data_IF_897732899482
#
_entry.id   IF_897732899482
#
_cell.length_a   1.000
_cell.length_b   1.000
_cell.length_c   1.000
_cell.angle_alpha   90.00
_cell.angle_beta   90.00
_cell.angle_gamma   90.00
#
_symmetry.space_group_name_H-M   'P 1'
#
loop_
_entity.id
_entity.type
_entity.pdbx_description
1 polymer ?
#
# COMPACT_ATOMS: atom_id res chain seq x y z
N UNK A 1 -40.94 -58.48 6.06
CA UNK A 1 -41.09 -57.79 7.66
C UNK A 1 -40.23 -57.14 7.59
N UNK A 2 -39.77 -55.81 7.90
CA UNK A 2 -40.12 -54.87 8.86
C UNK A 2 -38.46 -54.41 9.37
N UNK A 3 -38.32 -52.97 8.87
CA UNK A 3 -37.91 -52.24 9.78
C UNK A 3 -36.81 -51.48 10.54
N UNK A 4 -36.19 -50.35 10.33
CA UNK A 4 -36.57 -49.31 10.68
C UNK A 4 -35.11 -47.98 10.11
N UNK A 5 -35.94 -46.96 9.68
CA UNK A 5 -35.82 -46.09 9.69
C UNK A 5 -35.54 -45.23 10.69
N UNK A 6 -34.85 -44.12 10.23
CA UNK A 6 -34.76 -42.63 10.98
C UNK A 6 -32.78 -42.78 11.99
N UNK A 7 -31.94 -41.55 11.29
CA UNK A 7 -31.85 -40.40 12.10
C UNK A 7 -30.46 -40.00 11.25
N UNK A 8 -30.66 -39.36 10.36
CA UNK A 8 -29.74 -38.73 9.78
C UNK A 8 -30.09 -37.10 10.26
N UNK A 9 -29.29 -36.71 11.53
CA UNK A 9 -29.45 -35.34 11.76
C UNK A 9 -28.83 -34.59 10.54
N UNK A 10 -29.22 -33.41 10.13
CA UNK A 10 -28.82 -32.27 9.30
C UNK A 10 -27.93 -31.23 10.02
N UNK A 11 -26.89 -31.45 9.68
CA UNK A 11 -26.13 -30.19 10.15
C UNK A 11 -25.63 -29.27 8.89
N UNK A 12 -26.96 -28.32 9.01
CA UNK A 12 -26.76 -27.63 8.18
C UNK A 12 -25.60 -26.78 8.29
N UNK A 13 -24.21 -26.42 7.58
CA UNK A 13 -23.65 -25.22 8.08
C UNK A 13 -23.79 -24.40 7.40
N UNK A 14 -24.02 -22.98 7.44
CA UNK A 14 -24.02 -21.68 6.91
C UNK A 14 -22.58 -21.53 6.70
N UNK A 15 -22.22 -22.16 5.96
CA UNK A 15 -20.90 -21.47 5.11
C UNK A 15 -21.31 -20.51 4.28
N UNK A 16 -20.66 -18.94 4.62
CA UNK A 16 -20.90 -17.56 3.97
C UNK A 16 -20.33 -18.08 2.50
N UNK A 17 -21.16 -17.57 1.35
CA UNK A 17 -21.12 -17.49 0.03
C UNK A 17 -19.82 -17.27 -0.52
N UNK A 18 -19.10 -16.43 0.25
CA UNK A 18 -18.40 -15.22 0.03
C UNK A 18 -16.82 -15.98 -0.01
N UNK A 19 -17.22 -17.26 1.01
CA UNK A 19 -15.69 -18.05 1.04
C UNK A 19 -15.43 -19.28 0.66
N UNK A 20 -16.87 -19.62 -0.15
CA UNK A 20 -16.69 -20.97 -1.03
C UNK A 20 -15.91 -20.29 -2.53
N UNK A 21 -16.74 -19.04 -2.85
CA UNK A 21 -16.15 -18.67 -4.60
C UNK A 21 -14.59 -18.55 -4.43
N UNK A 22 -13.96 -17.83 -2.75
CA UNK A 22 -12.32 -17.67 -2.92
C UNK A 22 -11.37 -18.73 -3.29
N UNK A 23 -12.11 -20.33 -2.46
CA UNK A 23 -11.54 -21.73 -2.35
C UNK A 23 -11.14 -21.91 -3.97
N UNK A 24 -12.70 -22.05 -4.87
CA UNK A 24 -13.25 -22.41 -6.21
C UNK A 24 -11.99 -21.79 -6.95
N UNK A 25 -11.57 -20.43 -6.71
CA UNK A 25 -11.11 -19.70 -7.75
C UNK A 25 -9.70 -20.37 -7.75
N UNK A 26 -8.81 -20.17 -6.19
CA UNK A 26 -7.53 -20.11 -5.82
C UNK A 26 -7.03 -22.05 -6.37
N UNK A 27 -8.12 -22.53 -6.53
CA UNK A 27 -7.98 -24.50 -6.98
C UNK A 27 -8.03 -23.89 -8.39
N UNK A 28 -8.72 -23.80 -8.92
CA UNK A 28 -9.08 -23.83 -10.27
C UNK A 28 -8.05 -23.03 -11.18
N UNK A 29 -7.28 -21.96 -10.41
CA UNK A 29 -5.58 -21.79 -10.91
C UNK A 29 -4.55 -22.52 -10.80
N UNK A 30 -4.60 -23.46 -10.10
CA UNK A 30 -3.82 -24.55 -10.06
C UNK A 30 -3.98 -25.58 -10.82
N UNK A 31 -4.77 -25.66 -11.48
CA UNK A 31 -5.26 -26.71 -12.64
C UNK A 31 -5.09 -26.21 -14.14
N UNK A 32 -4.78 -25.37 -14.43
CA UNK A 32 -5.16 -24.97 -15.64
C UNK A 32 -3.45 -24.31 -16.08
N UNK A 33 -2.14 -25.22 -16.17
CA UNK A 33 -1.51 -24.56 -17.09
C UNK A 33 -0.56 -23.76 -16.70
N UNK A 34 0.43 -23.36 -16.62
CA UNK A 34 1.73 -22.89 -16.29
C UNK A 34 1.73 -21.81 -17.12
N UNK A 35 0.72 -20.98 -16.50
CA UNK A 35 0.66 -19.59 -16.90
C UNK A 35 1.89 -18.85 -15.85
N UNK A 36 2.78 -18.34 -17.33
CA UNK A 36 4.00 -17.37 -16.72
C UNK A 36 3.07 -16.66 -16.26
N UNK A 37 3.64 -15.99 -14.96
CA UNK A 37 3.38 -15.06 -14.37
C UNK A 37 3.67 -13.99 -14.77
N UNK A 38 2.63 -12.79 -15.44
CA UNK A 38 2.84 -11.63 -15.99
C UNK A 38 3.58 -11.09 -14.79
N UNK A 39 4.62 -11.20 -15.36
CA UNK A 39 6.02 -9.99 -14.96
C UNK A 39 5.62 -8.68 -14.84
N UNK A 40 5.48 -7.87 -13.75
CA UNK A 40 5.21 -6.54 -13.95
C UNK A 40 5.82 -5.39 -13.73
N UNK A 41 5.85 -4.31 -13.97
CA UNK A 41 6.55 -3.23 -14.06
C UNK A 41 6.47 -1.98 -13.43
N UNK A 42 6.95 -1.52 -12.33
CA UNK A 42 6.25 -0.15 -11.83
C UNK A 42 6.80 0.53 -11.50
N UNK A 43 6.29 2.19 -11.36
CA UNK A 43 6.82 3.25 -11.20
C UNK A 43 7.00 3.29 -9.75
N UNK A 44 7.66 3.90 -8.90
CA UNK A 44 7.72 4.49 -7.72
C UNK A 44 8.13 5.79 -7.75
N UNK A 45 7.24 6.85 -6.96
CA UNK A 45 7.49 8.07 -6.19
C UNK A 45 7.58 8.25 -4.68
N UNK A 46 8.75 8.71 -3.99
CA UNK A 46 8.98 8.78 -2.78
C UNK A 46 10.18 7.90 -2.58
N UNK A 47 10.74 7.26 -3.04
CA UNK A 47 11.84 5.74 -2.94
C UNK A 47 12.80 6.10 -1.89
N UNK A 48 13.02 7.23 -1.55
CA UNK A 48 14.29 7.79 -0.22
C UNK A 48 13.35 7.73 1.29
N UNK A 49 12.15 7.92 0.98
CA UNK A 49 11.04 7.92 2.45
C UNK A 49 11.40 6.72 2.88
N UNK A 50 10.65 6.62 4.14
CA UNK A 50 10.72 5.54 5.36
C UNK A 50 10.07 4.26 4.49
N UNK A 51 8.84 4.22 4.14
CA UNK A 51 8.18 3.00 3.65
C UNK A 51 8.32 3.05 1.97
N UNK A 52 8.62 4.01 1.72
CA UNK A 52 9.05 3.74 0.00
C UNK A 52 10.55 3.14 -0.15
N UNK A 53 11.31 3.19 0.62
CA UNK A 53 13.10 2.80 0.75
C UNK A 53 12.60 1.38 0.60
N UNK A 54 11.98 0.93 1.39
CA UNK A 54 11.80 -0.78 1.64
C UNK A 54 10.69 -0.98 0.90
N UNK A 55 9.90 -0.35 0.10
CA UNK A 55 9.10 -1.18 -0.46
C UNK A 55 10.00 -1.01 -2.16
N UNK A 56 10.77 -0.46 -2.22
CA UNK A 56 11.84 -0.35 -3.37
C UNK A 56 12.61 -1.80 -3.43
N UNK A 57 12.88 -1.52 -2.03
CA UNK A 57 14.08 -3.42 -1.82
C UNK A 57 13.41 -4.75 -1.95
N UNK A 58 12.25 -4.30 -1.50
CA UNK A 58 11.09 -5.68 -1.98
C UNK A 58 11.02 -5.97 -3.31
N UNK A 59 10.56 -5.31 -4.23
CA UNK A 59 10.18 -4.88 -5.29
C UNK A 59 11.27 -5.13 -6.34
N UNK A 60 12.42 -4.88 -5.85
CA UNK A 60 14.07 -5.51 -6.85
C UNK A 60 14.07 -6.90 -6.31
N UNK A 61 14.13 -6.91 -5.40
CA UNK A 61 14.20 -8.81 -4.69
C UNK A 61 12.85 -9.62 -5.10
N UNK A 62 11.99 -8.97 -5.80
CA UNK A 62 10.77 -10.09 -6.27
C UNK A 62 10.60 -10.62 -7.37
N UNK A 63 10.53 -11.81 -8.17
CA UNK A 63 11.04 -12.35 -9.02
C UNK A 63 9.49 -12.19 -10.08
N UNK A 64 8.60 -11.63 -9.43
CA UNK A 64 6.94 -11.00 -9.95
C UNK A 64 7.17 -9.37 -10.59
N UNK A 65 8.18 -9.18 -10.45
CA UNK A 65 8.65 -7.27 -10.70
C UNK A 65 9.47 -7.61 -11.72
N UNK A 66 9.44 -7.02 -13.03
CA UNK A 66 10.04 -7.10 -14.29
C UNK A 66 10.94 -5.52 -14.36
N UNK A 67 10.23 -4.62 -13.72
CA UNK A 67 11.26 -3.25 -14.35
C UNK A 67 10.76 -2.51 -12.74
N UNK A 68 11.51 -1.97 -11.98
CA UNK A 68 11.36 -0.41 -11.37
C UNK A 68 11.76 0.53 -11.73
N UNK A 69 10.98 1.78 -12.00
CA UNK A 69 10.79 3.07 -12.32
C UNK A 69 10.86 3.99 -10.81
N UNK A 70 12.32 4.73 -10.63
CA UNK A 70 12.15 5.36 -9.12
C UNK A 70 12.42 6.62 -9.62
N UNK A 71 11.48 7.27 -9.77
CA UNK A 71 11.32 9.11 -9.59
C UNK A 71 11.44 9.41 -8.39
N UNK A 72 12.55 10.52 -8.08
CA UNK A 72 12.83 10.85 -7.26
C UNK A 72 13.82 12.27 -7.01
N UNK A 73 14.02 12.88 -6.08
CA UNK A 73 14.93 14.17 -6.68
C UNK A 73 16.11 14.19 -6.42
N UNK A 74 16.62 12.65 -5.70
CA UNK A 74 18.41 12.56 -6.03
C UNK A 74 18.52 11.35 -5.93
N UNK A 75 19.95 11.34 -6.28
CA UNK A 75 20.12 9.75 -6.71
C UNK A 75 19.87 9.05 -5.56
N UNK A 76 19.35 7.36 -5.91
CA UNK A 76 19.11 6.78 -3.94
C UNK A 76 20.66 5.78 -4.25
N UNK A 77 21.13 5.92 -3.37
CA UNK A 77 22.65 4.82 -3.64
C UNK A 77 21.37 3.04 -3.13
N UNK A 78 22.08 2.14 -4.26
CA UNK A 78 21.56 1.41 -4.15
C UNK A 78 23.03 0.33 -5.00
N UNK A 79 22.48 -1.23 -4.31
CA UNK A 79 23.93 -1.95 -4.67
C UNK A 79 23.62 -2.20 -6.12
N UNK A 80 24.57 -2.60 -6.49
CA UNK A 80 25.51 -2.78 -7.92
C UNK A 80 24.37 -4.03 -7.91
N UNK A 81 24.31 -5.01 -7.44
CA UNK A 81 23.37 -5.95 -8.02
C UNK A 81 21.51 -5.82 -8.45
N UNK A 82 21.18 -4.94 -7.74
CA UNK A 82 19.89 -4.08 -7.77
C UNK A 82 19.68 -3.58 -9.24
N UNK A 83 20.94 -2.83 -9.98
CA UNK A 83 20.73 -2.04 -11.12
C UNK A 83 20.08 -2.39 -11.90
N UNK A 84 20.25 -3.71 -12.15
CA UNK A 84 19.17 -4.44 -13.17
C UNK A 84 18.05 -4.11 -13.67
N UNK A 85 17.25 -4.12 -12.49
CA UNK A 85 15.84 -4.09 -12.18
C UNK A 85 15.64 -2.70 -12.50
N UNK A 86 16.67 -1.78 -12.12
CA UNK A 86 16.29 0.08 -11.51
C UNK A 86 16.80 0.46 -12.83
N UNK A 87 15.64 2.00 -13.00
CA UNK A 87 15.93 2.68 -14.03
C UNK A 87 15.37 3.95 -12.73
N UNK A 88 16.50 4.92 -12.29
CA UNK A 88 16.67 5.87 -11.75
C UNK A 88 16.21 7.38 -12.71
N UNK A 89 14.98 7.72 -12.16
CA UNK A 89 14.68 9.21 -12.88
C UNK A 89 14.44 10.23 -11.92
N UNK A 90 16.12 11.40 -12.37
CA UNK A 90 16.12 11.88 -10.88
C UNK A 90 15.30 13.60 -11.73
N UNK A 91 14.36 13.85 -11.08
CA UNK A 91 13.91 15.43 -11.51
C UNK A 91 13.64 15.88 -9.86
N UNK A 92 13.93 17.19 -9.93
CA UNK A 92 13.55 18.06 -8.89
C UNK A 92 12.40 18.22 -8.45
N UNK A 93 11.28 18.42 -9.37
CA UNK A 93 9.47 18.67 -9.75
C UNK A 93 9.02 17.11 -10.25
N UNK A 94 9.90 16.00 -9.87
CA UNK A 94 9.03 14.71 -10.01
C UNK A 94 8.59 14.65 -11.54
N UNK A 95 9.39 15.41 -12.29
CA UNK A 95 8.58 15.14 -13.73
C UNK A 95 9.02 13.60 -14.43
N UNK A 96 7.58 13.09 -15.19
CA UNK A 96 7.41 11.89 -15.61
C UNK A 96 6.91 12.25 -16.74
N UNK A 97 7.97 11.80 -17.83
CA UNK A 97 7.61 11.69 -19.43
C UNK A 97 7.71 10.43 -20.13
N UNK A 98 6.43 10.27 -21.13
CA UNK A 98 6.34 9.12 -21.51
C UNK A 98 7.69 8.00 -22.23
N UNK A 99 8.86 9.18 -22.52
CA UNK A 99 9.66 9.06 -23.55
C UNK A 99 10.61 7.79 -22.70
N UNK A 100 10.79 8.35 -21.13
CA UNK A 100 11.62 8.00 -20.28
C UNK A 100 11.69 6.49 -19.73
N UNK A 101 10.60 5.78 -20.76
CA UNK A 101 9.93 4.30 -20.50
C UNK A 101 10.34 3.31 -21.18
N UNK A 102 11.48 2.38 -21.34
CA UNK A 102 11.18 1.39 -22.18
C UNK A 102 10.25 0.12 -22.27
N UNK A 103 9.82 0.47 -20.78
CA UNK A 103 8.54 -0.50 -20.62
C UNK A 103 7.54 0.37 -20.06
N UNK A 104 6.32 0.59 -20.21
CA UNK A 104 5.21 1.29 -19.81
C UNK A 104 4.87 0.63 -18.29
N UNK A 105 5.19 1.49 -17.40
CA UNK A 105 4.56 0.77 -16.23
C UNK A 105 3.27 0.92 -16.25
N UNK A 106 2.80 -0.58 -15.80
CA UNK A 106 1.52 -0.33 -15.49
C UNK A 106 0.59 -0.16 -14.43
N UNK A 107 1.50 -0.13 -13.18
CA UNK A 107 1.19 0.17 -11.63
C UNK A 107 2.35 1.50 -11.18
N UNK A 108 1.02 2.15 -10.41
CA UNK A 108 2.22 3.13 -9.89
C UNK A 108 2.22 3.04 -8.13
N UNK A 109 3.26 3.34 -7.57
CA UNK A 109 3.22 3.80 -6.39
C UNK A 109 4.05 5.09 -5.53
N UNK A 110 3.07 5.71 -4.76
CA UNK A 110 3.15 7.12 -4.45
C UNK A 110 3.52 6.87 -2.97
N UNK A 111 4.50 6.78 -2.59
CA UNK A 111 5.37 6.96 -1.06
C UNK A 111 5.18 8.29 -0.64
N UNK A 112 4.70 9.42 -1.19
CA UNK A 112 5.00 10.78 -0.90
C UNK A 112 4.41 10.97 0.23
N UNK A 113 5.14 11.83 1.29
CA UNK A 113 4.34 12.65 2.27
C UNK A 113 5.58 13.27 3.37
N UNK A 114 4.96 14.30 4.34
CA UNK A 114 5.79 14.68 5.16
C UNK A 114 4.99 14.84 6.56
N UNK A 115 5.67 15.35 7.48
CA UNK A 115 5.02 16.01 8.45
C UNK A 115 5.18 17.35 9.03
N UNK A 116 4.76 18.33 9.50
CA UNK A 116 4.28 19.57 10.17
C UNK A 116 5.64 20.21 10.08
N UNK A 117 6.44 19.36 10.69
CA UNK A 117 7.75 19.21 11.33
C UNK A 117 8.67 19.01 10.09
N UNK A 118 8.80 18.29 9.35
CA UNK A 118 9.57 18.28 8.56
C UNK A 118 9.52 19.29 7.27
N UNK A 119 8.28 19.69 6.88
CA UNK A 119 7.62 20.45 6.19
C UNK A 119 8.14 22.18 6.18
N UNK A 120 7.78 22.22 7.85
CA UNK A 120 8.24 23.72 8.24
C UNK A 120 6.82 24.43 8.36
N UNK A 121 5.74 24.46 7.83
CA UNK A 121 4.27 24.74 7.88
C UNK A 121 3.34 23.84 7.46
N UNK A 122 2.00 24.60 7.62
CA UNK A 122 1.36 23.73 7.17
C UNK A 122 0.87 23.50 5.88
N UNK A 123 1.16 25.23 5.29
CA UNK A 123 0.77 25.32 4.06
C UNK A 123 1.64 24.44 3.20
N UNK A 124 3.21 24.36 3.48
CA UNK A 124 4.23 23.48 2.75
C UNK A 124 3.66 22.04 3.03
N UNK A 125 2.99 21.72 4.08
CA UNK A 125 2.91 20.06 4.26
C UNK A 125 1.80 19.49 3.13
N UNK A 126 0.60 20.96 3.10
CA UNK A 126 -0.28 20.66 2.28
C UNK A 126 0.07 20.67 0.52
N UNK A 127 1.26 21.37 0.26
CA UNK A 127 2.11 20.89 -1.26
C UNK A 127 2.69 19.89 -1.73
N UNK A 128 3.23 19.34 -0.57
CA UNK A 128 3.84 18.20 -0.88
C UNK A 128 2.89 16.97 -0.43
N UNK A 129 1.77 17.23 0.83
CA UNK A 129 0.71 15.65 0.78
C UNK A 129 -0.68 15.93 0.51
N UNK A 130 -1.10 16.86 -1.08
CA UNK A 130 -1.40 17.21 -1.50
C UNK A 130 -1.46 17.48 -3.04
N UNK A 131 -0.77 18.90 -3.18
CA UNK A 131 -0.50 19.23 -4.36
C UNK A 131 0.64 17.85 -5.40
N UNK A 132 1.31 17.91 -4.73
CA UNK A 132 2.90 16.86 -5.17
C UNK A 132 2.11 15.61 -5.39
N UNK A 133 1.42 15.20 -4.74
CA UNK A 133 1.41 13.75 -4.64
C UNK A 133 -0.30 13.62 -5.43
N UNK A 134 -0.73 14.16 -5.70
CA UNK A 134 -2.42 14.46 -6.89
C UNK A 134 -1.55 14.77 -8.45
N UNK A 135 -0.52 16.09 -8.37
CA UNK A 135 0.02 16.06 -9.49
C UNK A 135 1.28 14.75 -10.17
N UNK A 136 2.03 13.90 -9.00
CA UNK A 136 2.68 12.95 -9.98
C UNK A 136 1.55 12.00 -9.88
N UNK A 137 0.10 11.84 -9.07
CA UNK A 137 -0.66 10.42 -9.79
C UNK A 137 -1.36 11.18 -11.63
N UNK A 138 -1.58 12.12 -11.24
CA UNK A 138 -1.97 12.93 -13.11
C UNK A 138 -0.88 12.43 -13.92
N UNK A 139 0.40 12.51 -13.53
CA UNK A 139 1.81 12.23 -14.52
C UNK A 139 1.39 10.58 -14.87
N UNK A 140 1.50 10.03 -13.58
CA UNK A 140 1.36 8.43 -13.59
C UNK A 140 0.17 8.20 -14.69
N UNK A 141 -0.80 8.79 -14.14
CA UNK A 141 -1.71 8.44 -15.65
C UNK A 141 -1.58 9.12 -17.25
N UNK A 142 -0.71 9.52 -17.35
CA UNK A 142 -1.03 9.89 -18.96
C UNK A 142 0.22 9.09 -19.36
N UNK A 143 0.96 8.90 -18.87
CA UNK A 143 1.80 8.01 -19.31
C UNK A 143 1.47 6.01 -19.22
N UNK A 144 0.07 5.97 -18.80
CA UNK A 144 -0.11 5.21 -19.15
C UNK A 144 -0.96 4.27 -17.41
N UNK A 145 -0.41 4.13 -16.45
CA UNK A 145 -0.53 3.39 -15.76
C UNK A 145 -2.19 3.67 -15.34
N UNK A 146 -2.39 2.31 -14.73
CA UNK A 146 -3.51 2.20 -15.17
C UNK A 146 -4.21 1.82 -13.21
N UNK A 147 -3.49 1.17 -12.35
CA UNK A 147 -3.45 0.86 -11.03
C UNK A 147 -2.81 2.34 -10.23
N UNK A 148 -3.00 2.49 -9.29
CA UNK A 148 -2.26 3.17 -8.31
C UNK A 148 -2.02 3.33 -6.90
N UNK A 149 -1.30 2.54 -6.38
CA UNK A 149 -1.24 2.41 -4.74
C UNK A 149 -0.74 3.66 -4.05
N UNK A 150 -1.24 4.28 -3.36
CA UNK A 150 -1.00 5.28 -2.33
C UNK A 150 -1.00 5.53 -1.17
N UNK A 151 0.19 5.71 -0.52
CA UNK A 151 0.52 6.30 1.15
C UNK A 151 -0.52 7.21 1.58
N UNK A 152 -1.53 6.66 1.93
CA UNK A 152 -2.19 7.97 3.11
C UNK A 152 -2.05 7.83 4.57
N UNK A 153 -3.25 8.06 5.29
CA UNK A 153 -3.24 7.72 7.18
C UNK A 153 -4.51 7.14 7.45
N UNK A 154 -4.36 6.51 7.97
CA UNK A 154 -6.03 6.07 9.23
C UNK A 154 -6.54 7.68 9.07
N UNK A 155 -7.62 7.71 8.96
CA UNK A 155 -8.74 8.76 9.29
C UNK A 155 -8.40 9.94 8.49
N UNK A 156 -8.18 9.46 7.42
CA UNK A 156 -7.95 10.48 5.95
C UNK A 156 -9.54 10.91 5.97
N UNK A 157 -9.84 12.14 6.13
CA UNK A 157 -10.66 12.61 5.73
C UNK A 157 -11.09 14.62 5.94
N UNK A 158 -11.51 15.01 4.53
CA UNK A 158 -11.52 16.41 4.05
C UNK A 158 -12.12 16.98 4.96
N UNK A 159 -12.99 16.65 6.03
CA UNK A 159 -13.85 17.27 6.74
C UNK A 159 -12.72 17.38 8.43
N UNK A 160 -11.84 16.93 8.48
CA UNK A 160 -11.54 16.67 9.60
C UNK A 160 -11.11 17.58 10.14
N UNK A 161 -10.92 18.53 11.55
CA UNK A 161 -10.49 19.42 12.45
C UNK A 161 -9.14 19.31 12.40
N UNK A 162 -7.99 18.02 12.35
CA UNK A 162 -6.53 18.22 12.07
C UNK A 162 -6.40 18.46 10.55
N UNK A 163 -5.57 19.11 10.72
CA UNK A 163 -4.96 20.25 9.08
C UNK A 163 -4.22 19.07 8.46
N UNK A 164 -3.34 17.50 9.17
CA UNK A 164 -2.95 16.69 8.32
C UNK A 164 -4.05 15.67 8.08
N UNK A 165 -4.96 15.29 8.48
CA UNK A 165 -6.18 14.05 8.21
C UNK A 165 -7.17 14.70 6.82
N UNK A 166 -7.04 16.23 7.02
CA UNK A 166 -8.07 17.05 6.06
C UNK A 166 -7.06 16.79 4.84
N UNK A 167 -5.69 17.22 4.72
CA UNK A 167 -4.37 17.22 3.57
C UNK A 167 -4.85 15.84 3.38
N UNK A 168 -4.83 14.99 4.02
CA UNK A 168 -4.38 13.49 3.43
C UNK A 168 -6.33 12.83 2.80
N UNK A 169 -7.07 13.48 3.37
CA UNK A 169 -8.39 13.02 2.80
C UNK A 169 -9.22 14.07 1.53
N UNK A 170 -8.45 15.50 1.55
CA UNK A 170 -8.46 16.49 0.14
C UNK A 170 -7.77 15.52 -1.02
N UNK A 171 -6.60 14.88 -0.59
CA UNK A 171 -5.98 14.21 -1.71
C UNK A 171 -6.63 12.59 -1.97
N UNK A 172 -6.73 12.13 -1.17
CA UNK A 172 -7.86 10.81 -1.65
C UNK A 172 -8.82 11.16 -2.55
N UNK A 173 -9.48 12.24 -2.33
CA UNK A 173 -11.03 12.44 -3.07
C UNK A 173 -10.01 13.13 -5.03
N UNK A 174 -8.93 14.13 -4.96
CA UNK A 174 -8.14 14.24 -5.61
C UNK A 174 -8.21 13.19 -6.52
N UNK A 175 -7.32 12.52 -5.83
CA UNK A 175 -6.87 11.24 -6.78
C UNK A 175 -8.38 10.64 -7.40
N UNK A 176 -8.95 10.08 -6.68
CA UNK A 176 -10.28 9.35 -7.17
C UNK A 176 -10.77 9.88 -8.46
N UNK A 177 -10.60 11.84 -8.57
CA UNK A 177 -11.18 12.59 -9.68
C UNK A 177 -10.16 11.83 -10.59
N UNK A 178 -9.34 11.36 -10.99
CA UNK A 178 -8.34 11.20 -11.81
C UNK A 178 -8.79 9.86 -12.63
N UNK A 179 -9.57 9.05 -11.54
CA UNK A 179 -10.07 7.59 -12.41
C UNK A 179 -9.35 6.70 -13.04
N UNK A 180 -8.40 6.41 -12.24
CA UNK A 180 -7.62 5.47 -12.42
C UNK A 180 -8.32 3.78 -12.90
N UNK A 181 -7.86 3.23 -13.42
CA UNK A 181 -8.54 1.75 -13.33
C UNK A 181 -8.68 1.13 -12.24
N UNK A 182 -7.75 1.49 -11.28
CA UNK A 182 -8.19 1.03 -9.69
C UNK A 182 -6.91 1.93 -8.68
N UNK A 183 -7.38 2.26 -8.09
CA UNK A 183 -6.94 3.22 -6.77
C UNK A 183 -6.90 2.55 -5.29
N UNK A 184 -5.95 2.16 -4.85
CA UNK A 184 -5.70 1.77 -3.67
C UNK A 184 -5.21 2.83 -2.23
N UNK A 185 -5.78 3.01 -2.02
CA UNK A 185 -5.06 3.81 -0.45
C UNK A 185 -4.87 2.83 0.61
N UNK A 186 -3.20 3.08 0.73
CA UNK A 186 -3.06 2.16 2.03
C UNK A 186 -3.04 3.35 2.91
N UNK A 187 -3.93 3.20 4.18
CA UNK A 187 -3.88 3.88 5.67
C UNK A 187 -3.46 3.22 6.51
N UNK A 188 -2.15 3.53 6.97
CA UNK A 188 -1.79 2.67 8.20
C UNK A 188 -1.89 3.76 9.25
N UNK A 189 -1.74 3.57 11.03
CA UNK A 189 -1.73 3.72 12.07
C UNK A 189 -0.79 4.42 11.84
N UNK A 190 -0.24 5.05 13.21
CA UNK A 190 1.02 5.43 13.25
C UNK A 190 1.99 4.61 12.95
N UNK A 191 2.79 4.99 12.38
CA UNK A 191 4.52 4.19 11.72
C UNK A 191 5.18 4.04 12.81
N UNK A 192 5.76 3.32 12.93
CA UNK A 192 6.69 3.18 14.21
C UNK A 192 8.15 3.08 13.05
N UNK A 193 8.72 3.75 13.90
CA UNK A 193 10.81 3.90 12.90
C UNK A 193 11.30 5.01 13.68
N UNK A 194 12.48 4.82 13.03
CA UNK A 194 13.45 5.73 13.70
C UNK A 194 13.23 6.82 12.84
N UNK A 195 12.73 7.71 12.29
CA UNK A 195 12.50 9.17 11.89
C UNK A 195 11.71 9.85 13.42
N UNK A 196 11.33 9.68 14.29
CA UNK A 196 10.54 10.02 15.77
C UNK A 196 11.62 10.73 16.17
N UNK A 197 12.14 11.78 15.97
CA UNK A 197 13.44 12.33 17.27
C UNK A 197 12.75 12.84 17.88
N UNK A 198 11.30 12.61 18.56
CA UNK A 198 10.44 12.29 19.77
C UNK A 198 11.08 11.11 20.00
N UNK A 199 11.82 11.51 21.32
CA UNK A 199 12.28 10.09 22.30
C UNK A 199 11.05 10.25 23.10
N UNK A 200 10.05 9.70 22.63
CA UNK A 200 9.06 8.95 23.90
C UNK A 200 9.92 7.55 23.72
N UNK A 201 10.43 7.87 25.37
CA UNK A 201 11.21 6.47 26.05
C UNK A 201 10.21 4.95 25.20
N UNK A 202 11.33 4.41 24.39
CA UNK A 202 11.22 2.64 23.49
C UNK A 202 10.45 1.92 24.55
N UNK A 203 10.74 2.42 26.21
CA UNK A 203 10.29 1.31 27.24
C UNK A 203 9.04 1.90 27.36
N UNK A 204 8.52 2.88 27.23
CA UNK A 204 7.43 3.48 27.95
C UNK A 204 6.25 3.29 26.51
N UNK A 205 6.59 3.56 25.74
CA UNK A 205 5.68 3.03 24.39
C UNK A 205 5.83 1.20 24.14
N UNK A 206 7.39 0.67 24.71
CA UNK A 206 6.55 -0.58 24.78
C UNK A 206 5.74 -1.30 25.76
N UNK A 207 5.65 0.10 27.09
CA UNK A 207 4.82 -0.53 28.22
C UNK A 207 3.45 -0.13 28.13
N UNK A 208 2.92 1.22 27.24
CA UNK A 208 1.75 1.65 26.86
C UNK A 208 1.20 0.04 25.91
N UNK A 209 1.96 -0.24 24.61
CA UNK A 209 1.76 -0.67 23.79
C UNK A 209 1.04 -2.47 24.49
N UNK A 210 1.88 -3.11 25.05
CA UNK A 210 1.66 -4.17 25.90
C UNK A 210 0.42 -3.89 26.74
N UNK A 211 -0.02 -2.72 27.32
CA UNK A 211 -0.98 -2.99 28.25
C UNK A 211 -2.23 -2.40 27.47
N UNK A 212 -2.35 -1.85 26.43
CA UNK A 212 -3.48 -1.59 25.69
C UNK A 212 -3.76 -2.26 24.11
N UNK A 213 -2.43 -3.31 23.81
CA UNK A 213 -3.03 -4.16 23.07
C UNK A 213 -4.01 -5.10 23.30
N UNK A 214 -4.25 -5.39 24.75
CA UNK A 214 -5.35 -6.82 24.82
C UNK A 214 -6.66 -5.67 24.88
N UNK A 215 -6.74 -4.53 24.84
CA UNK A 215 -7.77 -3.57 24.96
C UNK A 215 -8.47 -3.30 23.14
N UNK A 216 -7.38 -3.15 22.57
CA UNK A 216 -7.00 -3.10 20.88
C UNK A 216 -8.35 -3.60 20.22
N UNK A 217 -9.66 -4.44 20.41
CA UNK A 217 -10.08 -5.32 19.59
C UNK A 217 -10.61 -4.91 18.38
N UNK A 218 -11.19 -5.04 17.44
CA UNK A 218 -11.89 -4.65 16.20
C UNK A 218 -11.19 -3.37 15.66
N UNK A 219 -12.12 -2.19 14.89
CA UNK A 219 -11.54 -1.26 14.77
C UNK A 219 -10.35 -0.62 15.60
N UNK A 220 -10.33 -0.84 16.82
CA UNK A 220 -9.62 -0.08 17.50
C UNK A 220 -7.86 -0.61 17.22
N UNK A 221 -7.35 -1.61 16.55
CA UNK A 221 -6.27 -2.41 16.30
C UNK A 221 -5.65 -1.27 15.58
N UNK A 222 -6.54 -0.59 14.40
CA UNK A 222 -6.05 -0.15 13.47
C UNK A 222 -4.92 1.08 14.21
N UNK A 223 -4.76 1.52 15.60
CA UNK A 223 -4.32 2.74 16.05
C UNK A 223 -2.89 2.18 16.79
N UNK A 224 -2.51 0.71 16.59
CA UNK A 224 -1.94 0.15 17.05
C UNK A 224 -0.67 0.61 16.53
N UNK A 225 0.36 1.05 16.46
CA UNK A 225 1.66 1.40 15.70
C UNK A 225 2.13 0.45 14.90
N UNK A 226 2.43 0.66 13.63
CA UNK A 226 2.22 -0.34 12.57
C UNK A 226 4.34 -0.34 11.70
N UNK A 227 5.09 -1.26 11.94
CA UNK A 227 6.16 -0.91 11.41
C UNK A 227 6.04 -0.60 9.89
N UNK A 228 7.01 0.59 9.40
CA UNK A 228 7.16 0.84 7.99
C UNK A 228 7.43 -0.64 7.09
N UNK A 229 8.21 -1.51 7.48
CA UNK A 229 8.32 -2.17 6.65
C UNK A 229 7.53 -3.39 6.71
N UNK A 230 6.24 -3.37 7.47
CA UNK A 230 5.02 -3.99 7.50
C UNK A 230 4.57 -3.48 7.00
N UNK A 231 4.37 -1.96 6.37
CA UNK A 231 4.00 -1.59 5.40
C UNK A 231 3.70 -1.74 4.10
N UNK A 232 5.70 -1.53 3.70
CA UNK A 232 5.82 -2.15 2.77
C UNK A 232 5.78 -3.21 1.90
N UNK A 233 5.93 -4.12 2.88
CA UNK A 233 5.38 -5.87 2.98
C UNK A 233 4.25 -5.80 2.04
N UNK A 234 3.33 -5.39 3.19
CA UNK A 234 1.67 -5.36 2.38
C UNK A 234 1.35 -4.61 0.71
N UNK A 235 1.83 -3.34 0.92
CA UNK A 235 2.33 -2.39 -0.27
C UNK A 235 3.07 -3.70 -1.80
N UNK A 236 3.90 -4.14 -1.58
CA UNK A 236 4.52 -4.83 -2.25
C UNK A 236 3.86 -6.18 -3.01
N UNK A 237 2.99 -7.06 -1.55
CA UNK A 237 2.19 -7.86 -1.82
C UNK A 237 0.62 -7.39 -2.95
N UNK A 238 -0.06 -6.25 -2.45
CA UNK A 238 -0.98 -5.80 -2.95
C UNK A 238 -0.68 -5.02 -4.67
N UNK A 239 0.68 -5.23 -4.65
CA UNK A 239 1.40 -4.53 -6.53
C UNK A 239 0.64 -5.92 -7.14
N UNK A 240 0.66 -7.32 -6.90
CA UNK A 240 0.43 -8.40 -7.36
C UNK A 240 -0.50 -9.02 -7.04
N UNK A 241 -1.35 -8.89 -6.49
CA UNK A 241 -2.57 -8.86 -6.25
C UNK A 241 -3.98 -8.47 -6.57
N UNK A 242 -4.84 -9.30 -7.73
CA UNK A 242 -5.53 -8.43 -8.34
C UNK A 242 -6.86 -7.92 -7.48
N UNK A 243 -7.52 -6.71 -7.54
CA UNK A 243 -8.37 -6.35 -6.91
C UNK A 243 -9.66 -6.26 -8.26
N UNK A 244 -11.01 -6.72 -7.20
CA UNK A 244 -12.05 -6.54 -7.89
C UNK A 244 -12.77 -4.90 -7.55
N UNK A 245 -12.13 -4.26 -6.89
CA UNK A 245 -12.96 -2.43 -7.08
C UNK A 245 -12.11 -1.60 -7.48
N UNK A 246 -12.71 -1.07 -7.86
CA UNK A 246 -11.98 -0.20 -8.60
C UNK A 246 -11.23 1.32 -7.24
N UNK A 247 -12.09 1.57 -6.36
CA UNK A 247 -10.98 1.57 -5.57
C UNK A 247 -11.27 1.88 -3.84
N UNK A 248 -9.81 1.23 -3.43
CA UNK A 248 -9.82 0.68 -1.94
C UNK A 248 -9.12 1.14 -1.16
N UNK A 249 -9.63 1.20 0.81
CA UNK A 249 -8.28 1.82 1.67
C UNK A 249 -8.25 0.24 2.13
N UNK A 250 -7.07 -0.01 2.47
CA UNK A 250 -6.22 -0.54 3.07
C UNK A 250 -5.74 -0.35 4.67
N UNK A 251 -6.38 -0.55 5.60
CA UNK A 251 -6.37 -0.51 7.25
C UNK A 251 -4.84 -0.90 7.57
N UNK A 252 -4.33 -0.59 8.80
CA UNK A 252 -3.45 -1.36 9.77
C UNK A 252 -3.85 -2.95 9.77
N UNK A 253 -5.13 -2.58 10.06
CA UNK A 253 -5.56 -4.75 10.74
C UNK A 253 -5.71 -5.78 9.19
N UNK A 254 -5.80 -4.96 8.52
CA UNK A 254 -6.13 -5.78 7.16
C UNK A 254 -4.15 -6.08 6.90
N UNK A 255 -3.21 -4.76 6.70
CA UNK A 255 -2.41 -5.11 6.15
C UNK A 255 -1.75 -6.45 7.09
N UNK A 256 -1.40 -6.11 8.57
CA UNK A 256 -1.22 -7.30 9.20
C UNK A 256 -1.65 -8.67 9.04
N UNK A 257 -3.07 -9.01 8.76
CA UNK A 257 -3.85 -10.05 8.43
C UNK A 257 -3.18 -10.86 6.73
N UNK A 258 -2.62 -9.98 5.99
CA UNK A 258 -2.27 -10.51 4.79
C UNK A 258 -0.67 -10.47 5.16
N UNK A 259 -0.09 -10.23 5.84
CA UNK A 259 1.28 -10.61 6.14
C UNK A 259 1.56 -12.21 7.04
N UNK A 260 1.07 -11.92 8.39
CA UNK A 260 0.57 -13.43 8.38
C UNK A 260 -0.01 -14.41 7.70
N UNK A 261 -0.75 -14.16 6.95
CA UNK A 261 -0.92 -15.42 6.25
C UNK A 261 0.07 -15.82 4.79
N UNK A 262 1.15 -15.20 4.21
CA UNK A 262 2.01 -15.48 3.63
C UNK A 262 3.28 -16.30 4.40
#
# INVERSE_FOLDING_TARGET
>A
VNRDSSYRQKWIFHLDRSVCLFYSWTILRLTIGGDRMKKTSVIIAGSSGLVGSEVLKLLLNDDRTEHVYSVSRRLLECAQTEQTKLTQIISPDLHIQKEQFDITPSIGVIALGSTVKQAGSKEKLRDIDVHLVVETAQKMKSIGVSRVLILSCLGADEQSRSHYLRCKGEMERKVMLLGFHETIFIQPGPLAGERSETRIDEKLLQFLSKLVKPLMRGKLSNYVPIQASSVASALAELIHLDSLKSVERISSSYMMKMINRS
#
